data_IF_386449971059
#
_entry.id   IF_386449971059
#
_cell.length_a   1.000
_cell.length_b   1.000
_cell.length_c   1.000
_cell.angle_alpha   90.00
_cell.angle_beta   90.00
_cell.angle_gamma   90.00
#
_symmetry.space_group_name_H-M   'P 1'
#
loop_
_entity.id
_entity.type
_entity.pdbx_description
1 polymer ?
#
# COMPACT_ATOMS: atom_id res chain seq x y z
N UNK A 1 12.01 -6.23 -14.34
CA UNK A 1 10.98 -7.36 -13.31
C UNK A 1 9.75 -6.97 -13.67
N UNK A 2 9.11 -8.12 -13.95
CA UNK A 2 7.58 -8.41 -13.91
C UNK A 2 7.38 -8.48 -12.17
N UNK A 3 5.85 -8.16 -11.82
CA UNK A 3 4.91 -8.01 -10.72
C UNK A 3 5.02 -9.66 -10.23
N UNK A 4 5.16 -10.25 -10.84
CA UNK A 4 5.24 -11.68 -10.89
C UNK A 4 6.03 -12.45 -10.08
N UNK A 5 7.68 -12.09 -10.55
CA UNK A 5 9.10 -12.24 -10.00
C UNK A 5 9.31 -11.92 -8.06
N UNK A 6 8.77 -10.90 -7.92
CA UNK A 6 8.53 -10.64 -6.62
C UNK A 6 7.78 -11.04 -5.59
N UNK A 7 8.30 -11.61 -4.50
CA UNK A 7 7.96 -12.46 -3.27
C UNK A 7 7.71 -11.26 -2.08
N UNK A 8 8.14 -10.43 -2.03
CA UNK A 8 7.96 -9.02 -0.86
C UNK A 8 7.68 -7.69 -1.21
N UNK A 9 6.14 -7.95 -0.87
CA UNK A 9 5.70 -6.47 -1.35
C UNK A 9 5.22 -5.57 -0.17
N UNK A 10 5.84 -4.21 -0.24
CA UNK A 10 5.00 -3.30 0.44
C UNK A 10 3.60 -2.69 -0.19
N UNK A 11 2.64 -2.69 0.45
CA UNK A 11 0.96 -1.99 0.29
C UNK A 11 0.99 -0.37 0.56
N UNK A 12 1.23 0.41 0.02
CA UNK A 12 0.26 1.57 0.46
C UNK A 12 -1.02 2.41 -0.45
N UNK A 13 -1.80 1.74 0.94
CA UNK A 13 -2.90 2.77 1.08
C UNK A 13 -2.70 4.19 1.09
N UNK A 14 -3.62 5.11 -0.06
CA UNK A 14 -3.73 6.46 -0.16
C UNK A 14 -4.51 6.27 0.84
N UNK A 15 -4.58 8.05 1.00
CA UNK A 15 -5.60 9.21 1.55
C UNK A 15 -6.30 10.08 1.01
N UNK A 16 -7.27 10.24 1.19
CA UNK A 16 -7.91 11.80 1.00
C UNK A 16 -7.05 13.00 0.77
N UNK A 17 -6.49 13.49 -0.28
CA UNK A 17 -6.32 14.55 -0.13
C UNK A 17 -6.61 16.00 0.71
N UNK A 18 -5.91 17.19 1.10
CA UNK A 18 -6.43 17.86 1.75
C UNK A 18 -7.25 18.63 0.69
N UNK A 19 -7.54 20.53 0.67
CA UNK A 19 -7.84 21.14 0.62
C UNK A 19 -6.72 21.77 -0.64
N UNK A 20 -7.03 21.62 -1.97
CA UNK A 20 -6.63 21.90 -2.98
C UNK A 20 -5.44 20.92 -3.67
N UNK A 21 -6.24 19.42 -3.63
CA UNK A 21 -5.35 18.32 -4.15
C UNK A 21 -3.76 18.27 -3.59
N UNK A 22 -3.62 18.71 -2.53
CA UNK A 22 -2.42 18.41 -1.31
C UNK A 22 -2.21 17.23 -1.11
N UNK A 23 -1.43 16.27 -1.24
CA UNK A 23 -1.61 15.48 0.12
C UNK A 23 -1.95 15.58 1.40
N UNK A 24 -2.43 14.62 2.30
CA UNK A 24 -2.54 14.44 3.42
C UNK A 24 -1.29 13.88 4.22
N UNK A 25 -0.92 15.14 5.46
CA UNK A 25 0.46 14.66 6.08
C UNK A 25 0.64 12.88 6.16
N UNK A 26 -0.13 12.60 6.78
CA UNK A 26 -0.71 10.92 7.02
C UNK A 26 -0.43 10.24 5.94
N UNK A 27 -0.36 10.64 5.01
CA UNK A 27 -0.05 9.50 3.51
C UNK A 27 1.43 9.93 2.83
N UNK A 28 2.07 11.34 3.53
CA UNK A 28 3.42 11.72 3.81
C UNK A 28 3.99 10.69 4.55
N UNK A 29 4.09 10.31 5.63
CA UNK A 29 4.18 9.30 7.03
C UNK A 29 4.40 8.09 6.55
N UNK A 30 3.41 7.41 5.61
CA UNK A 30 3.01 6.09 5.25
C UNK A 30 4.15 5.80 4.20
N UNK A 31 4.19 6.86 3.27
CA UNK A 31 5.48 6.77 1.81
C UNK A 31 6.67 6.83 2.74
N UNK A 32 6.99 7.80 3.77
CA UNK A 32 7.93 8.06 4.61
C UNK A 32 8.60 6.18 5.14
N UNK A 33 7.44 5.63 5.79
CA UNK A 33 7.70 4.48 5.98
C UNK A 33 7.73 3.03 5.39
N UNK A 34 7.45 3.39 3.97
CA UNK A 34 7.54 2.50 3.35
C UNK A 34 8.94 2.80 2.18
N UNK A 35 9.72 3.54 2.26
CA UNK A 35 11.17 4.35 1.94
C UNK A 35 12.06 3.50 3.29
N UNK A 36 11.66 3.76 4.43
CA UNK A 36 12.07 3.03 5.39
C UNK A 36 12.42 1.29 5.01
N UNK A 37 11.40 0.84 5.31
CA UNK A 37 11.17 -0.70 4.94
C UNK A 37 12.52 -1.03 3.35
N UNK A 38 11.76 -0.49 2.52
CA UNK A 38 12.65 -0.42 1.03
C UNK A 38 14.12 -0.30 1.60
N UNK A 39 14.81 0.11 1.86
CA UNK A 39 16.26 0.79 2.13
C UNK A 39 16.77 -0.57 3.06
N UNK A 40 16.02 -1.02 4.17
CA UNK A 40 16.26 -2.30 5.01
C UNK A 40 16.49 -3.18 4.48
N UNK A 41 16.11 -3.34 2.97
CA UNK A 41 16.08 -4.11 1.55
C UNK A 41 15.10 -5.38 2.28
N UNK A 42 13.95 -5.56 3.29
CA UNK A 42 12.87 -6.38 3.79
C UNK A 42 12.18 -6.68 2.44
N UNK A 43 11.68 -5.95 1.23
CA UNK A 43 10.97 -5.92 0.36
C UNK A 43 11.28 -6.01 -1.15
N UNK A 44 10.81 -6.44 -1.92
CA UNK A 44 11.43 -6.76 -3.29
C UNK A 44 10.43 -5.42 -4.48
N UNK A 45 9.37 -5.10 -4.10
CA UNK A 45 8.60 -3.91 -4.61
C UNK A 45 7.90 -3.17 -3.24
N UNK A 46 7.13 -2.34 -4.31
CA UNK A 46 6.22 -1.29 -3.11
C UNK A 46 4.67 -0.95 -4.41
N UNK A 47 3.82 -1.43 -4.07
CA UNK A 47 2.37 -0.84 -4.70
C UNK A 47 1.82 0.02 -4.03
N UNK A 48 1.33 0.79 -4.65
CA UNK A 48 0.43 2.45 -4.18
C UNK A 48 -0.86 1.80 -5.11
N UNK A 49 -1.94 2.43 -3.81
CA UNK A 49 -2.90 1.84 -4.14
C UNK A 49 -3.91 2.96 -3.31
N UNK A 50 -4.61 3.84 -4.61
CA UNK A 50 -5.72 4.83 -4.01
C UNK A 50 -6.54 5.92 -5.64
N UNK A 51 -7.22 5.85 -5.60
CA UNK A 51 -7.39 6.70 -7.16
C UNK A 51 -8.05 7.92 -6.85
N UNK A 52 -9.10 8.70 -7.51
CA UNK A 52 -9.44 9.75 -7.29
C UNK A 52 -10.46 10.03 -6.32
N UNK A 53 -9.85 10.44 -5.54
CA UNK A 53 -11.04 11.07 -4.54
C UNK A 53 -11.88 12.45 -4.58
N UNK A 54 -11.37 12.94 -5.52
CA UNK A 54 -11.72 14.78 -5.60
C UNK A 54 -11.68 14.62 -7.25
N UNK A 55 -12.61 15.74 -8.01
CA UNK A 55 -12.54 15.96 -9.46
C UNK A 55 -11.53 16.84 -9.51
N UNK A 56 -10.37 16.55 -10.78
CA UNK A 56 -9.39 17.47 -11.19
C UNK A 56 -8.36 17.39 -9.90
N UNK A 57 -8.37 16.54 -9.38
CA UNK A 57 -6.84 15.93 -8.71
C UNK A 57 -6.51 14.96 -9.15
N UNK A 58 -5.57 14.62 -9.22
CA UNK A 58 -4.54 13.55 -9.91
C UNK A 58 -5.03 12.22 -8.42
N UNK A 59 -4.73 11.10 -9.36
CA UNK A 59 -4.95 9.78 -8.40
C UNK A 59 -4.09 9.80 -7.44
N UNK A 60 -4.51 9.53 -5.71
CA UNK A 60 -3.77 9.13 -4.79
C UNK A 60 -2.13 8.37 -5.02
N UNK A 61 -2.26 7.40 -5.80
CA UNK A 61 -1.54 6.71 -6.21
C UNK A 61 -0.37 6.58 -6.80
N UNK A 62 -0.97 7.83 -8.38
CA UNK A 62 0.19 8.38 -9.28
C UNK A 62 1.33 9.30 -8.25
N UNK A 63 0.70 10.03 -7.31
CA UNK A 63 1.39 11.07 -6.71
C UNK A 63 2.20 10.18 -5.53
N UNK A 64 1.74 9.30 -4.81
CA UNK A 64 2.70 8.11 -4.36
C UNK A 64 3.54 7.86 -5.13
N UNK A 65 3.50 6.66 -5.94
CA UNK A 65 4.52 6.30 -6.92
C UNK A 65 5.43 7.32 -7.24
N UNK A 66 5.11 8.41 -7.83
CA UNK A 66 6.01 9.36 -8.40
C UNK A 66 6.79 9.45 -6.95
N UNK A 67 6.56 10.11 -5.78
CA UNK A 67 7.23 10.34 -4.82
C UNK A 67 8.17 8.79 -4.52
N UNK A 68 8.01 7.81 -4.40
CA UNK A 68 8.60 7.10 -3.96
C UNK A 68 9.84 6.47 -5.43
N UNK A 69 9.16 6.55 -6.09
CA UNK A 69 10.38 6.83 -7.29
C UNK A 69 11.46 7.56 -7.71
N UNK A 70 11.29 8.57 -6.59
CA UNK A 70 12.41 9.12 -6.38
C UNK A 70 13.44 9.19 -5.44
N UNK A 71 12.96 8.21 -4.73
CA UNK A 71 13.19 8.03 -3.16
C UNK A 71 13.64 6.81 -2.81
N UNK A 72 13.12 5.39 -3.72
CA UNK A 72 13.72 3.67 -3.80
C UNK A 72 14.15 3.97 -5.02
N UNK A 73 15.04 2.22 -4.96
CA UNK A 73 15.50 1.87 -6.22
C UNK A 73 14.58 0.53 -6.24
N UNK A 74 14.03 0.16 -5.49
CA UNK A 74 13.09 -0.87 -5.97
C UNK A 74 11.60 -0.83 -6.78
N UNK A 75 11.10 -1.66 -7.60
CA UNK A 75 10.06 -1.20 -8.27
C UNK A 75 8.70 -0.86 -7.66
N UNK A 76 8.18 0.27 -8.45
CA UNK A 76 7.37 0.60 -7.56
C UNK A 76 5.41 0.91 -8.73
N UNK A 77 4.96 0.20 -8.01
CA UNK A 77 3.63 -0.36 -9.34
C UNK A 77 2.16 0.33 -8.77
N UNK A 78 1.60 0.97 -9.59
CA UNK A 78 0.60 1.61 -9.00
C UNK A 78 -1.36 1.23 -9.03
N UNK A 79 -2.32 1.28 -8.55
CA UNK A 79 -3.25 0.68 -8.47
C UNK A 79 -4.37 2.40 -8.34
N UNK A 80 -4.82 2.59 -9.49
CA UNK A 80 -5.89 3.76 -9.50
C UNK A 80 -7.25 4.28 -9.41
N UNK A 81 -7.61 2.87 -9.45
CA UNK A 81 -8.82 2.41 -10.07
C UNK A 81 -9.68 2.26 -8.79
N UNK A 82 -8.98 1.90 -7.35
CA UNK A 82 -10.13 1.92 -6.44
C UNK A 82 -10.35 3.07 -5.60
N UNK A 83 -11.30 3.56 -5.28
CA UNK A 83 -12.08 4.41 -4.36
C UNK A 83 -12.57 4.39 -3.09
N UNK A 84 -12.18 3.19 -2.46
CA UNK A 84 -13.01 2.50 -1.11
C UNK A 84 -12.22 1.82 -0.80
N UNK A 85 -11.73 1.68 0.67
CA UNK A 85 -10.99 0.38 1.20
C UNK A 85 -11.34 -0.53 0.97
N UNK A 86 -12.42 -1.46 0.56
CA UNK A 86 -12.90 -2.64 0.02
C UNK A 86 -12.16 -2.85 -1.58
N UNK A 87 -12.12 -2.03 -2.57
CA UNK A 87 -11.53 -2.02 -3.81
C UNK A 87 -10.06 -1.79 -3.70
N UNK A 88 -9.25 -0.85 -3.02
CA UNK A 88 -8.01 -1.23 -2.81
C UNK A 88 -7.67 -2.57 -2.34
N UNK A 89 -7.80 -3.25 -1.71
CA UNK A 89 -7.85 -4.59 -0.99
C UNK A 89 -7.64 -5.28 -2.26
N UNK A 90 -9.56 -5.40 -2.64
CA UNK A 90 -9.56 -6.31 -4.24
C UNK A 90 -8.51 -5.97 -5.07
N UNK A 91 -8.66 -5.14 -5.19
CA UNK A 91 -7.81 -4.89 -7.08
C UNK A 91 -6.10 -4.79 -6.72
N UNK A 92 -5.84 -4.41 -5.51
CA UNK A 92 -4.23 -5.12 -4.79
C UNK A 92 -4.08 -6.40 -5.21
N UNK A 93 -4.96 -7.42 -4.28
CA UNK A 93 -5.07 -8.51 -4.40
C UNK A 93 -5.34 -9.13 -5.94
N UNK A 94 -6.09 -8.62 -6.62
CA UNK A 94 -6.03 -9.60 -8.33
C UNK A 94 -4.90 -8.86 -9.00
N UNK A 95 -3.86 -8.01 -8.52
CA UNK A 95 -2.95 -7.64 -8.91
C UNK A 95 -2.09 -8.27 -8.68
N UNK A 96 -1.78 -8.79 -7.47
CA UNK A 96 -0.82 -10.00 -6.84
C UNK A 96 -1.12 -11.71 -7.40
N UNK A 97 -2.16 -11.85 -8.07
CA UNK A 97 -2.53 -13.29 -8.19
C UNK A 97 -1.74 -13.64 -9.33
N UNK A 98 -0.98 -14.63 -9.12
CA UNK A 98 -0.40 -15.60 -9.59
C UNK A 98 1.28 -15.03 -9.22
N UNK A 99 1.34 -14.27 -8.05
CA UNK A 99 3.05 -13.89 -7.94
C UNK A 99 3.38 -14.91 -6.51
N UNK A 100 4.35 -15.12 -6.65
CA UNK A 100 4.94 -16.24 -5.31
C UNK A 100 5.05 -15.36 -3.79
N UNK A 101 4.22 -14.72 -3.30
CA UNK A 101 3.84 -14.47 -2.16
C UNK A 101 4.44 -14.83 -0.89
N UNK A 102 5.72 -14.39 -0.16
CA UNK A 102 6.05 -14.96 0.81
C UNK A 102 5.52 -13.89 1.95
N UNK A 103 5.72 -12.45 2.01
CA UNK A 103 5.45 -11.69 2.61
C UNK A 103 4.52 -10.25 1.88
N UNK A 104 3.93 -9.94 2.46
CA UNK A 104 2.95 -8.72 2.08
C UNK A 104 3.08 -7.39 3.04
N UNK A 105 3.17 -6.58 3.11
CA UNK A 105 2.93 -5.42 4.37
C UNK A 105 2.43 -4.21 3.77
N UNK A 106 1.19 -4.36 4.56
CA UNK A 106 0.56 -3.12 4.51
C UNK A 106 0.78 -2.04 5.16
N UNK A 107 1.03 -0.91 4.53
CA UNK A 107 0.85 0.30 5.30
C UNK A 107 -0.24 1.54 5.26
N UNK A 108 -0.76 1.44 6.49
CA UNK A 108 -2.41 2.28 6.43
C UNK A 108 -2.58 3.11 7.41
N UNK A 109 -3.73 3.96 7.75
CA UNK A 109 -4.22 4.84 9.32
C UNK A 109 -4.75 3.78 10.03
N UNK A 110 -4.58 4.40 11.46
CA UNK A 110 -5.00 3.45 12.47
C UNK A 110 -6.58 3.54 12.36
N UNK A 111 -7.47 5.07 11.59
CA UNK A 111 -8.61 4.73 11.92
C UNK A 111 -9.58 3.94 10.89
N UNK A 112 -8.47 3.12 9.87
CA UNK A 112 -8.65 1.64 9.44
C UNK A 112 -8.25 0.14 9.40
N UNK A 113 -7.67 0.35 10.74
CA UNK A 113 -6.96 -0.61 11.22
C UNK A 113 -7.78 -2.13 11.18
N UNK A 114 -9.58 -1.50 11.99
CA UNK A 114 -10.46 -2.95 12.25
C UNK A 114 -10.86 -3.25 11.15
N UNK A 115 -11.30 -2.38 10.31
CA UNK A 115 -12.12 -2.46 8.94
C UNK A 115 -11.01 -3.35 7.67
N UNK A 116 -9.36 -2.98 8.00
CA UNK A 116 -8.73 -3.96 7.33
C UNK A 116 -8.39 -5.07 7.82
N UNK A 117 -7.93 -5.44 9.05
CA UNK A 117 -7.69 -6.92 9.65
C UNK A 117 -9.34 -7.61 9.20
N UNK A 118 -10.69 -7.20 9.55
CA UNK A 118 -11.57 -7.98 9.27
C UNK A 118 -11.21 -8.30 7.03
N UNK A 119 -11.21 -7.39 6.80
CA UNK A 119 -11.28 -7.83 5.43
C UNK A 119 -10.43 -8.60 4.92
N UNK A 120 -8.59 -8.31 5.32
CA UNK A 120 -8.18 -8.89 4.55
C UNK A 120 -7.66 -10.67 5.53
N UNK A 121 -8.67 -11.03 7.01
CA UNK A 121 -8.84 -12.12 7.14
C UNK A 121 -9.55 -12.82 6.12
N UNK A 122 -10.21 -12.11 5.67
CA UNK A 122 -11.30 -13.23 4.94
C UNK A 122 -11.08 -13.50 3.43
N UNK A 123 -9.63 -13.16 3.19
CA UNK A 123 -8.72 -13.19 1.67
C UNK A 123 -7.60 -14.30 2.10
N UNK A 124 -7.54 -14.55 3.54
CA UNK A 124 -6.61 -16.17 3.36
C UNK A 124 -5.09 -15.65 3.00
N UNK A 125 -4.42 -14.31 3.26
CA UNK A 125 -3.44 -13.82 2.27
C UNK A 125 -1.86 -13.71 3.66
N UNK A 126 -0.88 -14.49 3.67
CA UNK A 126 -0.15 -14.29 4.52
C UNK A 126 0.29 -12.94 4.85
N UNK A 127 -0.11 -11.72 5.59
CA UNK A 127 -0.01 -10.12 5.86
C UNK A 127 0.84 -9.92 6.94
N UNK A 128 1.42 -9.03 7.07
CA UNK A 128 1.91 -8.41 7.70
C UNK A 128 1.64 -6.76 7.54
N UNK A 129 0.55 -6.25 8.89
CA UNK A 129 -0.16 -4.94 9.25
C UNK A 129 0.87 -3.78 9.56
N UNK A 130 1.36 -2.55 8.86
CA UNK A 130 1.88 -2.05 9.69
C UNK A 130 0.87 -0.52 9.71
N UNK A 131 0.54 0.11 10.62
CA UNK A 131 -0.51 0.78 10.84
C UNK A 131 0.45 2.41 11.30
N UNK A 132 0.56 3.27 10.80
CA UNK A 132 1.20 4.80 11.19
C UNK A 132 -0.05 5.11 12.12
N UNK A 133 0.71 5.66 13.29
CA UNK A 133 1.59 5.49 13.78
C UNK A 133 1.94 4.29 14.94
N UNK A 134 1.37 3.10 15.07
CA UNK A 134 1.11 2.54 16.09
C UNK A 134 1.45 0.85 15.34
N UNK A 135 2.90 0.14 15.40
CA UNK A 135 3.01 -0.79 15.16
C UNK A 135 2.22 -2.00 15.83
N UNK A 136 1.57 -3.29 14.79
CA UNK A 136 0.98 -4.14 15.07
C UNK A 136 1.23 -5.03 13.99
N UNK A 137 2.12 -6.09 14.46
CA UNK A 137 2.03 -7.17 13.48
C UNK A 137 1.44 -8.64 13.67
N UNK A 138 0.13 -8.70 12.89
CA UNK A 138 -0.26 -9.87 12.42
C UNK A 138 0.38 -10.93 11.78
N UNK A 139 1.10 -12.28 12.43
CA UNK A 139 1.37 -13.24 11.55
C UNK A 139 0.34 -14.48 11.27
N UNK A 140 -0.63 -14.18 10.11
CA UNK A 140 -1.63 -15.44 10.08
C UNK A 140 -0.71 -16.88 9.37
N UNK A 141 -0.34 -17.55 9.97
CA UNK A 141 0.27 -19.04 9.88
C UNK A 141 -1.25 -19.79 9.48
N UNK A 142 -1.09 -20.39 8.34
CA UNK A 142 -1.43 -21.50 7.54
C UNK A 142 -0.48 -22.66 8.14
#
# INVERSE_FOLDING_TARGET
MSLKELKRFIIVHGEKPYKGCQPHQEFFKRLKKAIELADKKTVDGIMVSGGTTRKNCPAEASFGAKYLQKSVEIPVFVEENSRTTIENIKFTKEMLIGCSLERVIVISSKKRLFRLQYLYGRYEIRLSLWVCPIHMVFIFTF
#
